data_IF_120814047214
#
_entry.id   IF_120814047214
#
_cell.length_a   1.000
_cell.length_b   1.000
_cell.length_c   1.000
_cell.angle_alpha   90.00
_cell.angle_beta   90.00
_cell.angle_gamma   90.00
#
_symmetry.space_group_name_H-M   'P 1'
#
loop_
_entity.id
_entity.type
_entity.pdbx_description
1 polymer ?
#
# COMPACT_ATOMS: atom_id res chain seq x y z
N UNK A 1 27.38 30.34 -17.40
CA UNK A 1 28.61 29.43 -17.59
C UNK A 1 29.53 29.24 -17.07
N UNK A 2 30.09 27.48 -17.37
CA UNK A 2 31.27 26.68 -17.23
C UNK A 2 30.67 25.51 -17.41
N UNK A 3 30.58 25.01 -18.67
CA UNK A 3 30.63 23.38 -19.17
C UNK A 3 31.58 22.44 -18.33
N UNK A 4 31.92 21.54 -17.76
CA UNK A 4 32.90 20.43 -17.85
C UNK A 4 32.33 19.40 -18.42
N UNK A 5 32.55 19.00 -19.63
CA UNK A 5 32.58 17.63 -20.38
C UNK A 5 33.64 17.04 -19.57
N UNK A 6 33.14 15.52 -19.21
CA UNK A 6 34.48 14.47 -19.25
C UNK A 6 33.87 12.93 -20.04
N UNK A 7 34.83 13.55 -21.20
CA UNK A 7 34.61 12.04 -22.08
C UNK A 7 35.53 10.77 -21.50
N UNK A 8 35.20 9.37 -21.41
CA UNK A 8 36.36 8.37 -21.08
C UNK A 8 36.14 6.78 -21.98
N UNK A 9 37.34 6.91 -22.59
CA UNK A 9 37.35 6.66 -24.17
C UNK A 9 37.48 4.64 -23.60
N UNK A 10 37.07 4.34 -24.79
CA UNK A 10 36.85 2.47 -25.02
C UNK A 10 38.49 2.10 -24.46
N UNK A 11 38.19 0.50 -24.33
CA UNK A 11 39.82 -0.40 -24.21
C UNK A 11 39.02 -1.86 -24.75
N UNK A 12 39.07 -1.68 -25.95
CA UNK A 12 39.08 -3.30 -26.28
C UNK A 12 40.28 -3.78 -25.83
N UNK A 13 40.45 -4.87 -25.45
CA UNK A 13 41.36 -5.94 -25.88
C UNK A 13 40.56 -7.70 -25.95
N UNK A 14 40.89 -7.71 -27.40
CA UNK A 14 40.72 -9.17 -28.29
C UNK A 14 42.41 -9.69 -27.66
N UNK A 15 41.97 -10.92 -27.21
CA UNK A 15 42.93 -12.52 -27.37
C UNK A 15 42.50 -13.57 -27.54
N UNK A 16 43.35 -14.00 -29.03
CA UNK A 16 42.59 -15.07 -29.53
C UNK A 16 43.60 -16.50 -29.28
N UNK A 17 42.86 -17.68 -29.68
CA UNK A 17 43.50 -19.02 -30.01
C UNK A 17 44.28 -19.43 -28.57
N UNK A 18 43.66 -20.75 -28.63
CA UNK A 18 43.90 -22.05 -28.61
C UNK A 18 43.03 -23.58 -28.04
N UNK A 19 43.60 -23.74 -29.67
CA UNK A 19 42.55 -25.17 -29.62
C UNK A 19 43.69 -26.40 -29.49
N UNK A 20 43.07 -27.19 -28.40
CA UNK A 20 43.87 -28.58 -28.61
C UNK A 20 42.53 -29.93 -28.21
N UNK A 21 42.74 -30.40 -29.36
CA UNK A 21 42.19 -31.70 -29.15
C UNK A 21 42.73 -32.98 -28.54
N UNK A 22 41.82 -33.65 -27.56
CA UNK A 22 42.16 -35.08 -27.65
C UNK A 22 41.17 -35.51 -26.83
N UNK A 23 41.33 -37.05 -27.95
CA UNK A 23 40.75 -37.83 -27.85
C UNK A 23 40.73 -38.72 -26.63
N UNK A 24 39.91 -39.11 -25.68
CA UNK A 24 40.33 -40.35 -24.65
C UNK A 24 38.89 -40.89 -23.99
N UNK A 25 38.23 -42.03 -24.88
CA UNK A 25 37.69 -43.39 -24.21
C UNK A 25 36.46 -42.73 -22.97
N UNK A 26 35.22 -43.45 -24.00
CA UNK A 26 34.19 -44.04 -23.23
C UNK A 26 34.29 -44.39 -21.82
N UNK A 27 33.88 -44.13 -20.79
CA UNK A 27 33.02 -45.44 -19.73
C UNK A 27 31.87 -44.96 -19.71
N UNK A 28 30.99 -45.28 -19.44
CA UNK A 28 29.84 -45.54 -18.98
C UNK A 28 29.15 -44.43 -17.77
N UNK A 29 29.82 -43.75 -17.01
CA UNK A 29 29.25 -43.29 -15.30
C UNK A 29 27.74 -43.42 -15.46
N UNK A 30 26.93 -44.40 -14.88
CA UNK A 30 25.65 -44.25 -14.70
C UNK A 30 25.74 -42.81 -13.64
N UNK A 31 25.05 -41.75 -14.73
CA UNK A 31 24.47 -40.85 -13.83
C UNK A 31 23.54 -40.94 -12.92
N UNK A 32 23.59 -41.03 -11.80
CA UNK A 32 22.63 -41.02 -10.49
C UNK A 32 21.41 -39.39 -11.02
N UNK A 33 21.08 -39.59 -11.97
CA UNK A 33 20.00 -38.51 -12.01
C UNK A 33 18.69 -38.05 -10.57
N UNK A 34 19.97 -37.92 -9.41
CA UNK A 34 18.98 -36.77 -8.41
C UNK A 34 18.39 -36.08 -8.79
N UNK A 35 17.00 -36.48 -9.44
CA UNK A 35 16.05 -35.02 -9.54
C UNK A 35 15.87 -34.33 -8.13
N UNK A 36 16.60 -33.25 -8.08
CA UNK A 36 16.53 -32.19 -6.71
C UNK A 36 15.09 -31.60 -7.07
N UNK A 37 14.39 -31.97 -6.68
CA UNK A 37 13.23 -31.45 -6.73
C UNK A 37 13.27 -29.86 -6.24
N UNK A 38 12.96 -28.68 -7.31
CA UNK A 38 13.00 -27.55 -7.05
C UNK A 38 12.57 -27.18 -6.13
N UNK A 39 13.43 -26.52 -4.92
CA UNK A 39 12.83 -26.51 -3.22
C UNK A 39 12.57 -24.95 -4.06
N UNK A 40 11.10 -24.87 -3.54
CA UNK A 40 10.29 -23.74 -4.15
C UNK A 40 11.35 -22.27 -3.22
N UNK A 41 11.43 -21.52 -4.32
CA UNK A 41 12.32 -20.23 -3.77
C UNK A 41 11.46 -19.59 -2.61
N UNK A 42 12.12 -18.85 -1.93
CA UNK A 42 11.27 -18.10 -1.08
C UNK A 42 10.75 -16.97 -1.11
N UNK A 43 9.61 -17.19 -0.98
CA UNK A 43 8.60 -15.14 -1.57
C UNK A 43 9.70 -14.08 -1.21
N UNK A 44 9.72 -13.70 -2.23
CA UNK A 44 10.44 -12.08 -2.83
C UNK A 44 9.38 -10.84 -2.13
N UNK A 45 8.31 -11.29 -2.32
CA UNK A 45 7.42 -9.91 -2.08
C UNK A 45 6.10 -10.42 -0.83
N UNK A 46 6.35 -10.36 0.28
CA UNK A 46 5.21 -10.88 1.41
C UNK A 46 4.15 -9.50 1.65
N UNK A 47 3.09 -9.18 2.30
CA UNK A 47 2.32 -8.29 2.58
C UNK A 47 2.01 -8.98 4.24
N UNK A 48 1.82 -7.81 4.92
CA UNK A 48 1.48 -8.36 6.30
C UNK A 48 0.05 -7.38 6.63
N UNK A 49 -0.82 -7.91 6.45
CA UNK A 49 -2.00 -7.26 6.99
C UNK A 49 -2.31 -7.19 8.64
N UNK A 50 -2.16 -5.32 8.92
CA UNK A 50 -2.52 -5.01 10.29
C UNK A 50 -3.74 -4.56 10.62
N UNK A 51 -4.54 -4.81 11.61
CA UNK A 51 -5.49 -3.94 11.96
C UNK A 51 -5.46 -2.48 13.26
N UNK A 52 -6.07 -1.68 13.07
CA UNK A 52 -5.65 -0.54 13.89
C UNK A 52 -5.58 -0.76 15.56
N UNK A 53 -4.73 -1.66 16.33
CA UNK A 53 -4.86 -1.37 17.56
C UNK A 53 -3.75 -0.46 18.01
N UNK A 54 -4.02 0.19 18.98
CA UNK A 54 -2.74 0.99 20.41
C UNK A 54 -2.46 0.22 21.10
N UNK A 55 -2.67 -1.48 21.34
CA UNK A 55 -2.91 -2.22 22.69
C UNK A 55 -1.48 -2.88 22.52
N UNK A 56 -0.52 -2.82 22.67
CA UNK A 56 0.67 -2.87 22.52
C UNK A 56 1.02 -4.61 22.44
N UNK A 57 0.27 -5.04 23.10
CA UNK A 57 0.37 -6.61 24.03
C UNK A 57 -0.83 -7.38 22.53
N UNK A 58 -1.34 -6.74 21.85
CA UNK A 58 -2.08 -7.21 20.69
C UNK A 58 -1.40 -7.90 19.92
N UNK A 59 -2.01 -9.28 19.77
CA UNK A 59 -0.94 -10.70 18.90
C UNK A 59 -0.17 -10.77 17.30
N UNK A 60 -0.98 -9.34 16.77
CA UNK A 60 0.01 -8.69 15.72
C UNK A 60 1.55 -8.15 15.70
N UNK A 61 1.74 -7.63 17.02
CA UNK A 61 3.00 -6.93 16.98
C UNK A 61 4.04 -8.55 17.02
N UNK A 62 3.52 -9.53 18.11
CA UNK A 62 4.51 -10.60 18.13
C UNK A 62 4.59 -11.18 16.79
N UNK A 63 3.39 -11.57 15.69
CA UNK A 63 3.90 -12.16 14.49
C UNK A 63 3.96 -11.13 13.33
N UNK A 64 4.26 -9.84 13.48
CA UNK A 64 4.74 -9.07 12.78
C UNK A 64 6.71 -8.94 13.22
N UNK A 65 6.86 -9.11 14.19
CA UNK A 65 7.76 -9.57 14.59
C UNK A 65 8.39 -10.68 14.53
N UNK A 66 8.04 -11.85 14.17
CA UNK A 66 8.17 -13.22 14.20
C UNK A 66 8.37 -13.11 12.28
N UNK A 67 7.19 -12.51 11.21
CA UNK A 67 7.50 -11.72 10.03
C UNK A 67 8.87 -11.40 9.66
N UNK A 68 9.48 -10.28 10.29
CA UNK A 68 10.63 -9.68 10.10
C UNK A 68 11.77 -10.82 10.25
N UNK A 69 11.90 -11.21 11.30
CA UNK A 69 13.33 -12.51 11.55
C UNK A 69 13.13 -13.51 10.96
N UNK A 70 11.71 -14.17 10.28
CA UNK A 70 11.47 -15.25 8.86
C UNK A 70 12.15 -14.63 7.57
N UNK A 71 11.06 -13.64 7.58
CA UNK A 71 11.11 -13.29 5.99
C UNK A 71 12.50 -12.38 5.44
N UNK A 72 12.94 -11.93 6.51
CA UNK A 72 14.05 -11.16 6.28
C UNK A 72 14.75 -10.20 5.32
N UNK A 73 13.30 -9.21 5.44
CA UNK A 73 13.20 -8.43 4.41
C UNK A 73 14.45 -7.47 4.15
N UNK A 74 14.56 -7.11 2.67
CA UNK A 74 16.08 -6.12 2.34
C UNK A 74 15.26 -4.50 2.39
N UNK A 75 13.59 -4.35 2.48
CA UNK A 75 12.50 -3.53 1.74
C UNK A 75 11.81 -3.72 2.92
N UNK A 76 11.32 -2.43 3.71
CA UNK A 76 10.04 -2.85 4.11
C UNK A 76 8.91 -1.83 3.95
N UNK A 77 8.07 -2.13 3.49
CA UNK A 77 6.81 -0.98 2.89
C UNK A 77 5.79 -0.69 4.06
N UNK A 78 4.92 0.57 3.95
CA UNK A 78 4.13 0.68 4.81
C UNK A 78 3.11 1.77 4.26
N UNK A 79 1.50 1.31 4.07
CA UNK A 79 0.66 1.93 3.78
C UNK A 79 0.45 3.58 4.45
N UNK A 80 0.46 3.67 5.88
CA UNK A 80 0.55 5.13 6.27
C UNK A 80 1.72 5.91 6.26
N UNK A 81 1.37 7.16 6.11
CA UNK A 81 2.92 8.08 6.16
C UNK A 81 3.47 7.88 7.32
N UNK A 82 5.04 8.26 7.25
CA UNK A 82 6.22 7.89 7.88
C UNK A 82 5.38 8.94 9.57
N UNK A 83 5.20 8.12 10.25
CA UNK A 83 4.99 9.01 11.41
C UNK A 83 6.22 9.15 12.32
N UNK A 84 7.16 8.24 11.85
CA UNK A 84 8.47 8.57 12.51
C UNK A 84 7.97 7.47 13.76
N UNK A 85 9.18 6.94 14.92
CA UNK A 85 8.86 5.75 16.00
C UNK A 85 9.03 6.57 17.09
N UNK A 86 8.53 6.31 18.27
CA UNK A 86 9.06 6.54 19.65
C UNK A 86 10.23 6.06 20.79
N UNK A 87 10.77 6.22 21.54
CA UNK A 87 12.06 5.94 22.22
C UNK A 87 11.74 4.37 22.69
N UNK A 88 10.56 4.12 22.80
CA UNK A 88 10.55 2.92 23.35
C UNK A 88 9.42 1.87 22.31
N UNK A 89 9.32 0.53 22.20
CA UNK A 89 8.38 -0.36 21.23
C UNK A 89 6.88 0.04 21.65
N UNK A 90 6.94 0.14 23.17
CA UNK A 90 5.44 0.40 23.55
C UNK A 90 4.49 1.84 23.37
N UNK A 91 5.37 2.70 23.27
CA UNK A 91 5.13 4.08 22.96
C UNK A 91 5.17 3.95 21.38
N UNK A 92 5.83 3.51 20.50
CA UNK A 92 5.72 3.53 19.34
C UNK A 92 4.82 3.22 18.92
N UNK A 93 4.20 1.72 19.45
CA UNK A 93 2.67 0.87 18.79
C UNK A 93 1.56 1.67 19.41
N UNK A 94 1.21 2.50 20.52
CA UNK A 94 0.44 3.20 21.18
C UNK A 94 0.22 4.77 20.46
N UNK A 95 1.34 4.72 19.91
CA UNK A 95 1.29 6.73 19.28
C UNK A 95 1.37 6.02 17.48
N UNK A 96 1.70 5.03 17.35
CA UNK A 96 1.99 5.59 15.34
C UNK A 96 0.97 3.96 15.02
N UNK A 97 0.98 3.23 15.82
CA UNK A 97 0.60 1.98 15.58
C UNK A 97 1.47 1.11 14.68
N UNK A 98 0.92 -0.17 14.04
CA UNK A 98 1.69 -1.07 13.44
C UNK A 98 2.79 -0.50 12.54
N UNK A 99 2.40 0.65 11.55
CA UNK A 99 3.54 1.19 10.57
C UNK A 99 4.38 1.39 11.14
N UNK A 100 4.25 2.79 12.40
CA UNK A 100 5.33 2.88 13.19
C UNK A 100 5.98 1.81 13.92
N UNK A 101 5.61 0.92 14.22
CA UNK A 101 5.93 -0.28 15.00
C UNK A 101 7.06 -1.09 13.37
N UNK A 102 6.17 -1.41 12.50
CA UNK A 102 7.33 -1.74 11.34
C UNK A 102 8.53 -1.53 10.69
N UNK A 103 8.16 -0.05 11.05
CA UNK A 103 9.43 0.83 10.96
C UNK A 103 10.43 1.10 12.00
N UNK A 104 9.99 0.70 13.37
CA UNK A 104 10.85 0.37 14.49
C UNK A 104 11.59 -0.57 14.27
N UNK A 105 10.99 -2.48 13.95
CA UNK A 105 11.99 -2.96 13.62
C UNK A 105 12.59 -2.99 12.35
N UNK A 106 12.30 -2.37 11.13
CA UNK A 106 13.25 -1.73 10.33
C UNK A 106 14.59 -1.26 10.61
N UNK A 107 14.62 -0.37 11.27
CA UNK A 107 15.23 0.49 11.81
C UNK A 107 16.31 -0.57 12.89
N UNK A 108 16.16 -1.21 13.79
CA UNK A 108 16.52 -2.52 14.45
C UNK A 108 17.43 -3.26 13.67
N UNK A 109 17.66 -3.54 12.42
CA UNK A 109 18.04 -3.96 11.19
C UNK A 109 18.24 -3.33 10.35
N UNK A 110 18.49 -2.26 10.10
CA UNK A 110 19.54 -1.38 9.66
C UNK A 110 18.47 -1.52 7.95
N UNK A 111 17.24 -1.90 7.30
CA UNK A 111 16.47 -1.97 6.86
C UNK A 111 15.71 -0.52 6.29
N UNK A 112 15.71 -0.45 5.03
CA UNK A 112 15.02 1.00 4.07
C UNK A 112 13.37 0.41 4.51
N UNK A 113 13.05 1.91 5.13
CA UNK A 113 11.60 1.74 4.78
C UNK A 113 11.51 2.83 3.58
N UNK A 114 9.95 2.52 2.93
CA UNK A 114 9.46 3.30 2.23
C UNK A 114 7.43 3.40 2.27
N UNK A 115 7.38 4.49 1.79
CA UNK A 115 5.51 4.29 1.41
C UNK A 115 4.99 3.49 0.45
N UNK A 116 4.01 2.95 0.86
CA UNK A 116 3.31 1.42 -0.55
C UNK A 116 2.70 2.88 -1.55
N UNK A 117 2.42 4.03 -1.11
CA UNK A 117 1.34 4.62 -2.35
C UNK A 117 1.77 6.50 -2.46
N UNK A 118 1.32 7.08 -3.37
CA UNK A 118 1.95 8.29 -3.25
C UNK A 118 0.34 9.03 -3.58
N UNK A 119 -0.52 9.62 -2.49
CA UNK A 119 -1.87 9.70 -2.37
C UNK A 119 -2.30 10.75 -3.44
N UNK A 120 -1.09 11.25 -3.99
CA UNK A 120 -0.92 12.94 -5.22
C UNK A 120 -1.21 11.83 -6.33
N UNK A 121 -0.82 10.95 -6.73
CA UNK A 121 -0.67 10.09 -8.13
C UNK A 121 -2.23 9.19 -7.79
N UNK A 122 -2.63 8.46 -6.51
CA UNK A 122 -3.75 8.10 -6.49
C UNK A 122 -4.85 9.14 -6.83
N UNK A 123 -4.99 10.24 -6.76
CA UNK A 123 -5.82 11.49 -6.73
C UNK A 123 -6.20 11.52 -7.65
N UNK A 124 -5.26 12.20 -8.68
CA UNK A 124 -4.94 12.91 -9.93
C UNK A 124 -5.45 11.56 -10.79
N UNK A 125 -4.97 10.15 -10.65
CA UNK A 125 -5.72 9.54 -11.26
C UNK A 125 -7.17 9.32 -11.15
N UNK A 126 -7.93 8.91 -9.61
CA UNK A 126 -9.39 9.12 -9.41
C UNK A 126 -9.83 10.65 -10.08
N UNK A 127 -9.15 11.47 -10.47
CA UNK A 127 -10.21 12.69 -11.06
C UNK A 127 -10.06 12.03 -12.44
N UNK A 128 -9.26 11.42 -13.18
CA UNK A 128 -9.80 10.55 -14.20
C UNK A 128 -11.14 9.46 -14.77
N UNK A 129 -11.45 9.78 -13.39
CA UNK A 129 -12.10 8.13 -13.32
C UNK A 129 -13.68 8.46 -12.97
N UNK A 130 -13.47 9.33 -12.43
CA UNK A 130 -15.34 10.11 -11.40
C UNK A 130 -14.93 11.53 -11.91
N UNK A 131 -15.76 12.30 -11.47
CA UNK A 131 -16.45 13.59 -11.59
C UNK A 131 -15.76 14.20 -9.99
N UNK A 132 -15.27 15.00 -10.14
CA UNK A 132 -14.75 16.04 -8.89
C UNK A 132 -15.54 16.51 -7.63
N UNK A 133 -17.05 16.39 -8.40
CA UNK A 133 -18.02 16.20 -7.08
C UNK A 133 -18.25 15.03 -5.95
N UNK A 134 -18.01 13.75 -6.93
CA UNK A 134 -18.42 12.74 -6.07
C UNK A 134 -16.54 12.20 -5.93
N UNK A 135 -15.66 12.82 -6.06
CA UNK A 135 -14.37 12.62 -5.56
C UNK A 135 -14.07 13.49 -4.46
N UNK A 136 -14.42 14.54 -4.37
CA UNK A 136 -14.56 15.40 -3.23
C UNK A 136 -15.65 14.98 -2.32
N UNK A 137 -16.86 14.22 -2.35
CA UNK A 137 -17.44 13.78 -1.52
C UNK A 137 -16.79 12.36 -1.30
N UNK A 138 -16.35 11.54 -1.96
CA UNK A 138 -15.75 10.59 -0.97
C UNK A 138 -14.42 10.69 -0.07
N UNK A 139 -13.88 11.98 -0.19
CA UNK A 139 -12.68 12.45 0.59
C UNK A 139 -13.38 12.64 2.00
N UNK A 140 -14.43 13.57 1.74
CA UNK A 140 -15.21 14.49 2.97
C UNK A 140 -15.68 13.07 3.86
N UNK A 141 -16.49 12.33 3.54
CA UNK A 141 -17.01 11.02 3.77
C UNK A 141 -15.70 10.28 4.80
N UNK A 142 -14.97 9.89 3.95
CA UNK A 142 -13.81 9.03 4.49
C UNK A 142 -13.23 9.95 5.91
N UNK A 143 -12.86 11.31 6.02
CA UNK A 143 -12.29 12.37 6.61
C UNK A 143 -13.46 11.82 7.59
N UNK A 144 -14.86 12.21 7.72
CA UNK A 144 -15.83 12.25 8.88
C UNK A 144 -15.62 11.07 9.41
N UNK A 145 -15.22 9.76 8.93
CA UNK A 145 -15.50 8.44 9.19
C UNK A 145 -13.71 7.80 9.69
N UNK A 146 -13.20 8.10 9.43
CA UNK A 146 -11.64 8.44 10.30
C UNK A 146 -11.61 9.24 11.77
N UNK A 147 -12.27 10.44 11.70
CA UNK A 147 -11.99 11.64 12.81
C UNK A 147 -13.42 10.78 13.74
N UNK A 148 -14.14 9.95 13.58
CA UNK A 148 -15.13 9.54 14.43
C UNK A 148 -14.69 8.28 15.09
N UNK A 149 -14.13 7.73 14.09
CA UNK A 149 -13.29 6.40 14.40
C UNK A 149 -12.14 6.46 15.45
N UNK A 150 -11.15 7.50 15.32
CA UNK A 150 -10.32 7.95 16.24
C UNK A 150 -10.68 8.24 17.51
N UNK A 151 -12.23 9.36 17.11
CA UNK A 151 -11.85 10.16 18.67
C UNK A 151 -12.85 9.92 19.28
N UNK A 152 -14.04 8.75 18.93
CA UNK A 152 -15.03 8.68 19.19
C UNK A 152 -16.42 9.84 19.04
N UNK A 153 -16.21 10.50 17.95
CA UNK A 153 -17.11 11.63 18.60
C UNK A 153 -18.29 12.23 18.04
N UNK A 154 -19.11 12.58 18.51
CA UNK A 154 -20.61 12.91 18.60
C UNK A 154 -21.01 13.43 17.16
N UNK A 155 -22.14 13.30 16.91
CA UNK A 155 -22.86 14.12 15.51
C UNK A 155 -22.04 15.28 15.63
N UNK A 156 -22.51 16.28 16.78
CA UNK A 156 -21.89 17.87 16.53
C UNK A 156 -20.90 17.95 16.65
N UNK A 157 -20.14 17.18 17.20
CA UNK A 157 -18.25 17.16 17.05
C UNK A 157 -17.77 17.00 15.74
N UNK A 158 -18.50 15.78 14.57
CA UNK A 158 -18.18 15.73 13.17
C UNK A 158 -18.44 16.39 12.27
N UNK A 159 -19.39 17.32 12.74
CA UNK A 159 -20.03 18.66 11.89
C UNK A 159 -19.58 19.34 12.19
N UNK A 160 -18.92 19.76 13.59
CA UNK A 160 -18.21 21.29 13.46
C UNK A 160 -16.40 20.79 12.81
N UNK A 161 -15.92 19.82 12.99
CA UNK A 161 -15.08 19.31 11.87
C UNK A 161 -15.02 19.18 10.90
N UNK A 162 -16.14 18.49 9.94
CA UNK A 162 -16.19 18.91 8.60
C UNK A 162 -16.87 19.96 8.28
N UNK A 163 -17.18 21.46 9.02
CA UNK A 163 -17.24 22.53 8.74
C UNK A 163 -15.61 23.16 8.54
N UNK A 164 -14.62 22.41 9.28
CA UNK A 164 -13.46 23.40 9.43
C UNK A 164 -12.78 22.49 8.12
N UNK A 165 -12.91 21.48 7.70
CA UNK A 165 -12.44 20.26 6.64
C UNK A 165 -12.81 20.96 4.70
N UNK A 166 -14.20 21.45 5.35
CA UNK A 166 -14.78 22.10 3.88
C UNK A 166 -14.36 23.16 3.42
N UNK A 167 -13.74 24.05 4.88
CA UNK A 167 -12.82 25.40 4.39
C UNK A 167 -11.49 25.40 3.81
N UNK A 168 -10.79 24.73 4.76
CA UNK A 168 -9.82 23.72 4.04
C UNK A 168 -9.24 23.00 2.89
N UNK A 169 -10.78 22.82 2.27
CA UNK A 169 -10.37 21.35 1.12
C UNK A 169 -9.90 21.74 0.08
N UNK A 170 -9.57 23.05 -0.25
CA UNK A 170 -8.91 22.78 -1.34
C UNK A 170 -7.05 22.65 -1.73
N UNK A 171 -6.96 22.28 -0.65
CA UNK A 171 -5.42 21.97 0.52
C UNK A 171 -5.30 20.35 -0.22
N UNK A 172 -6.25 19.79 0.23
CA UNK A 172 -6.14 18.09 0.00
C UNK A 172 -7.32 17.55 -1.11
N UNK A 173 -7.88 18.56 -1.62
CA UNK A 173 -8.85 18.10 -2.50
C UNK A 173 -8.68 19.01 -3.95
N UNK A 174 -7.52 19.53 -4.83
CA UNK A 174 -7.52 20.57 -5.72
C UNK A 174 -7.76 19.83 -6.61
N UNK A 175 -8.58 21.02 -7.76
CA UNK A 175 -9.59 21.22 -8.74
C UNK A 175 -11.12 20.85 -8.19
N UNK A 176 -11.43 20.47 -7.38
CA UNK A 176 -12.78 20.45 -6.66
C UNK A 176 -13.60 21.37 -6.07
N UNK A 177 -12.86 22.62 -5.80
CA UNK A 177 -13.40 23.90 -5.56
C UNK A 177 -14.55 24.36 -5.53
N UNK A 178 -14.95 24.51 -6.53
CA UNK A 178 -16.44 24.88 -6.75
C UNK A 178 -17.78 24.34 -6.40
N UNK A 179 -17.28 22.86 -5.99
CA UNK A 179 -17.97 21.48 -5.72
C UNK A 179 -17.81 21.51 -4.39
N UNK A 180 -19.31 21.27 -3.47
CA UNK A 180 -19.55 20.81 -1.99
C UNK A 180 -18.72 22.00 -1.02
N UNK A 181 -18.94 23.08 -1.24
CA UNK A 181 -18.32 24.22 -0.30
C UNK A 181 -19.10 24.36 0.89
N UNK A 182 -20.47 23.75 1.71
CA UNK A 182 -20.95 23.53 2.70
C UNK A 182 -21.78 22.39 3.09
N UNK A 183 -21.84 22.30 4.76
CA UNK A 183 -22.69 21.42 5.54
C UNK A 183 -23.94 20.76 3.83
N UNK A 184 -24.51 21.85 3.23
CA UNK A 184 -26.01 21.76 2.88
C UNK A 184 -25.77 20.82 1.59
N UNK A 185 -24.68 21.55 0.99
CA UNK A 185 -24.30 21.14 -0.64
C UNK A 185 -23.57 19.77 -0.24
N UNK A 186 -22.72 19.04 1.14
CA UNK A 186 -22.39 17.92 1.30
C UNK A 186 -23.58 16.52 1.77
N UNK A 187 -24.67 17.61 1.98
CA UNK A 187 -25.62 16.57 2.50
C UNK A 187 -26.69 16.28 1.31
N UNK A 188 -27.20 17.24 0.45
CA UNK A 188 -27.02 17.03 -1.37
C UNK A 188 -26.51 16.06 -2.19
N UNK A 189 -24.89 16.29 -2.10
CA UNK A 189 -24.26 15.63 -2.59
C UNK A 189 -24.10 13.90 -2.15
N UNK A 190 -24.36 13.73 -0.91
CA UNK A 190 -24.64 12.69 0.07
C UNK A 190 -25.87 11.90 -0.82
N UNK A 191 -26.86 12.51 -0.86
CA UNK A 191 -28.06 11.82 -0.82
C UNK A 191 -28.64 11.89 -2.19
N UNK A 192 -27.79 12.60 -3.02
CA UNK A 192 -27.77 12.20 -4.72
C UNK A 192 -26.69 11.28 -5.25
N UNK A 193 -25.75 10.70 -4.53
CA UNK A 193 -24.84 9.39 -5.00
C UNK A 193 -25.22 8.29 -4.26
N UNK A 194 -25.61 8.35 -2.90
CA UNK A 194 -26.31 7.33 -2.07
C UNK A 194 -27.74 7.88 -1.18
N UNK A 195 -28.71 7.89 -2.22
CA UNK A 195 -29.74 7.71 -2.33
C UNK A 195 -30.30 6.47 -0.60
N UNK A 196 -30.33 5.41 -0.87
CA UNK A 196 -30.33 4.74 0.75
C UNK A 196 -29.35 4.84 1.32
N UNK A 197 -28.49 5.75 1.45
CA UNK A 197 -27.21 5.55 2.56
C UNK A 197 -27.12 6.70 4.38
N UNK A 198 -28.99 6.81 4.09
CA UNK A 198 -28.99 7.75 5.54
C UNK A 198 -28.28 8.62 5.91
N UNK A 199 -27.63 8.72 6.69
CA UNK A 199 -26.93 10.48 6.78
C UNK A 199 -25.20 10.29 6.70
N UNK A 200 -25.15 11.14 6.32
CA UNK A 200 -23.78 11.05 5.53
C UNK A 200 -22.72 11.40 6.72
N UNK A 201 -22.80 11.68 8.15
CA UNK A 201 -21.75 11.16 9.14
C UNK A 201 -21.68 9.98 9.59
N UNK A 202 -22.60 9.25 9.19
CA UNK A 202 -23.00 7.28 9.54
C UNK A 202 -22.18 6.56 8.10
N UNK A 203 -21.95 7.15 6.94
CA UNK A 203 -21.54 6.60 6.11
C UNK A 203 -21.03 5.11 6.47
N UNK A 204 -21.14 3.99 5.61
CA UNK A 204 -20.74 2.91 6.14
C UNK A 204 -18.99 2.71 5.78
N UNK A 205 -18.19 1.67 6.66
CA UNK A 205 -16.98 1.69 6.81
C UNK A 205 -16.73 0.88 5.34
N UNK A 206 -17.29 -0.01 4.76
CA UNK A 206 -17.59 -0.23 3.29
C UNK A 206 -17.39 0.32 2.27
N UNK A 207 -17.47 2.02 2.46
CA UNK A 207 -17.35 2.91 1.13
C UNK A 207 -16.20 3.39 1.07
N UNK A 208 -15.13 2.80 2.22
CA UNK A 208 -13.74 3.43 2.24
C UNK A 208 -12.62 1.94 2.17
N UNK A 209 -13.46 0.69 2.12
CA UNK A 209 -12.72 -0.61 1.88
C UNK A 209 -13.06 -0.86 0.24
N UNK A 210 -11.83 -0.78 -0.75
CA UNK A 210 -12.32 -0.79 -1.64
C UNK A 210 -12.44 -2.17 -2.47
N UNK A 211 -12.53 -3.52 -1.43
CA UNK A 211 -12.65 -4.73 -1.92
C UNK A 211 -14.42 -5.26 -1.50
N UNK A 212 -14.52 -4.76 -0.47
CA UNK A 212 -16.01 -4.36 0.27
C UNK A 212 -16.98 -3.66 -0.25
N UNK A 213 -16.36 -2.52 -0.87
CA UNK A 213 -17.06 -1.31 -1.82
C UNK A 213 -17.32 -2.04 -3.30
N UNK A 214 -16.57 -3.09 -3.65
CA UNK A 214 -16.80 -3.58 -4.81
C UNK A 214 -18.06 -4.65 -4.78
N UNK A 215 -17.45 -5.65 -3.82
CA UNK A 215 -18.23 -6.64 -3.50
C UNK A 215 -19.64 -6.52 -2.79
N UNK A 216 -19.97 -5.39 -2.32
CA UNK A 216 -21.11 -5.02 -1.60
C UNK A 216 -22.30 -4.60 -2.27
N UNK A 217 -21.64 -4.09 -2.95
CA UNK A 217 -22.32 -2.42 -3.37
C UNK A 217 -22.45 -2.67 -5.10
N UNK A 218 -23.99 -2.75 -5.46
CA UNK A 218 -23.90 -2.82 -6.96
C UNK A 218 -23.09 -1.85 -8.03
N UNK A 219 -22.89 -2.35 -8.74
CA UNK A 219 -21.85 -1.87 -10.22
C UNK A 219 -22.84 -0.55 -10.47
N UNK A 220 -21.90 0.55 -10.64
CA UNK A 220 -22.16 1.67 -10.48
C UNK A 220 -22.79 2.65 -9.56
N UNK A 221 -23.18 1.87 -8.69
CA UNK A 221 -22.91 2.64 -7.51
C UNK A 221 -22.09 3.39 -6.88
N UNK A 222 -22.28 4.69 -6.12
CA UNK A 222 -20.85 5.53 -5.35
C UNK A 222 -19.79 4.87 -4.81
N UNK A 223 -19.82 3.64 -4.21
CA UNK A 223 -19.18 3.13 -3.85
C UNK A 223 -18.15 2.33 -4.21
N UNK A 224 -18.93 1.53 -4.95
CA UNK A 224 -18.15 0.48 -6.23
C UNK A 224 -17.77 0.96 -7.29
N UNK A 225 -18.25 2.50 -7.94
CA UNK A 225 -17.34 3.11 -8.57
C UNK A 225 -15.75 3.84 -8.12
N UNK A 226 -16.18 4.41 -7.25
CA UNK A 226 -14.55 4.61 -5.88
C UNK A 226 -13.70 3.28 -5.60
N UNK A 227 -14.26 2.47 -5.25
CA UNK A 227 -13.79 0.91 -4.94
C UNK A 227 -13.00 0.71 -6.29
N UNK A 228 -13.54 0.62 -6.97
CA UNK A 228 -12.98 -0.41 -8.39
C UNK A 228 -11.81 0.68 -9.01
N UNK A 229 -12.42 1.87 -8.69
CA UNK A 229 -11.20 3.02 -9.62
C UNK A 229 -10.00 3.07 -9.03
N UNK A 230 -9.98 2.93 -7.36
CA UNK A 230 -9.15 2.55 -6.18
C UNK A 230 -8.21 1.19 -6.75
N UNK A 231 -9.04 0.20 -6.81
CA UNK A 231 -8.37 -0.61 -6.88
C UNK A 231 -7.43 -1.37 -7.88
N UNK A 232 -8.18 -0.25 -9.52
CA UNK A 232 -7.45 -0.66 -10.49
C UNK A 232 -6.10 0.48 -10.22
N UNK A 233 -6.35 1.13 -9.74
CA UNK A 233 -5.09 1.92 -9.49
C UNK A 233 -4.03 1.07 -8.64
N UNK A 234 -4.10 0.69 -7.75
CA UNK A 234 -3.22 0.08 -6.94
C UNK A 234 -2.81 -1.37 -7.52
N UNK A 235 -3.75 -1.83 -8.21
CA UNK A 235 -3.30 -3.04 -9.79
C UNK A 235 -1.94 -2.73 -10.16
N UNK A 236 -2.29 -1.92 -11.21
CA UNK A 236 -1.52 -0.97 -11.89
C UNK A 236 -0.50 -0.54 -11.82
N UNK A 237 -0.21 0.49 -10.77
CA UNK A 237 1.13 1.16 -10.19
C UNK A 237 1.38 1.24 -8.94
N UNK A 238 0.70 0.12 -7.74
CA UNK A 238 1.17 -0.08 -6.54
C UNK A 238 2.00 -1.45 -6.43
N UNK A 239 0.79 -2.30 -7.07
CA UNK A 239 1.13 -4.28 -6.50
C UNK A 239 2.56 -4.67 -7.95
N UNK A 240 1.90 -3.79 -9.12
CA UNK A 240 2.62 -4.42 -10.28
C UNK A 240 4.26 -3.83 -10.35
N UNK A 241 4.33 -2.69 -9.80
CA UNK A 241 5.64 -2.16 -9.40
C UNK A 241 6.61 -3.01 -8.29
N UNK A 242 5.95 -3.61 -7.21
CA UNK A 242 6.50 -4.02 -5.85
C UNK A 242 7.01 -5.61 -6.70
N UNK A 243 5.85 -6.18 -7.69
CA UNK A 243 6.12 -7.16 -7.89
C UNK A 243 7.44 -7.61 -8.89
N UNK A 244 7.59 -5.90 -9.76
CA UNK A 244 8.63 -5.81 -10.55
C UNK A 244 9.84 -5.88 -9.45
N UNK A 245 9.61 -5.06 -8.53
CA UNK A 245 10.87 -5.01 -7.40
C UNK A 245 11.33 -6.70 -6.78
N UNK A 246 10.88 -7.14 -6.39
CA UNK A 246 10.70 -8.08 -5.85
C UNK A 246 11.20 -9.24 -7.20
N UNK A 247 10.91 -9.73 -8.03
CA UNK A 247 11.43 -9.76 -9.46
C UNK A 247 13.17 -9.97 -9.77
N UNK A 248 13.32 -8.30 -9.28
CA UNK A 248 14.89 -7.73 -9.53
C UNK A 248 15.69 -7.87 -8.00
N UNK A 249 14.61 -8.74 -7.34
CA UNK A 249 16.15 -9.73 -6.22
C UNK A 249 15.52 -8.75 -4.71
N UNK A 250 14.76 -7.78 -5.08
CA UNK A 250 14.44 -7.14 -3.52
C UNK A 250 13.46 -8.49 -2.60
N UNK A 251 13.32 -8.84 -1.47
CA UNK A 251 12.92 -9.22 -0.49
C UNK A 251 12.07 -7.76 0.18
N UNK A 252 10.81 -7.73 -0.16
CA UNK A 252 9.23 -6.76 0.46
C UNK A 252 9.19 -7.25 1.54
N UNK A 253 8.31 -6.54 2.66
CA UNK A 253 7.51 -7.07 3.53
C UNK A 253 6.73 -5.55 3.20
N UNK A 254 5.49 -5.75 2.85
CA UNK A 254 4.43 -4.90 3.07
C UNK A 254 3.77 -5.14 3.91
N UNK A 255 3.51 -3.83 4.89
CA UNK A 255 2.66 -3.78 5.88
C UNK A 255 1.78 -2.78 5.60
N UNK A 256 0.60 -3.18 5.65
CA UNK A 256 -1.13 -2.00 5.11
C UNK A 256 -1.63 -2.82 6.09
N UNK A 257 -3.26 -2.23 5.85
CA UNK A 257 -4.67 -2.29 6.80
C UNK A 257 -4.87 -3.63 5.96
N UNK A 258 -5.36 -4.72 6.92
CA UNK A 258 -5.43 -6.03 6.48
C UNK A 258 -7.09 -5.87 5.17
N UNK A 259 -7.92 -4.95 5.20
CA UNK A 259 -9.09 -4.35 4.72
C UNK A 259 -8.76 -4.19 2.94
N UNK A 260 -6.68 -4.05 2.68
CA UNK A 260 -6.28 -3.21 2.04
C UNK A 260 -5.62 -4.14 1.07
N UNK A 261 -5.69 -5.33 1.68
CA UNK A 261 -4.80 -6.52 1.26
C UNK A 261 -5.30 -6.77 -0.49
N UNK A 262 -4.25 -7.30 -1.35
CA UNK A 262 -4.61 -7.68 -2.72
C UNK A 262 -5.58 -8.83 -2.73
N UNK A 263 -6.64 -8.90 -3.57
CA UNK A 263 -7.72 -9.70 -3.76
C UNK A 263 -6.69 -11.13 -4.15
N UNK A 264 -6.18 -11.23 -4.65
CA UNK A 264 -5.17 -12.08 -5.56
C UNK A 264 -3.77 -12.24 -5.32
N UNK A 265 -3.02 -13.58 -4.45
CA UNK A 265 -2.00 -13.71 -4.02
C UNK A 265 -1.24 -13.51 -5.17
N UNK A 266 -0.56 -12.13 -5.57
CA UNK A 266 0.78 -11.71 -6.23
C UNK A 266 1.53 -13.37 -6.28
N UNK A 267 1.57 -14.24 -7.50
CA UNK A 267 2.58 -15.22 -7.56
C UNK A 267 3.35 -15.16 -6.81
N UNK A 268 3.87 -14.98 -5.64
CA UNK A 268 5.04 -14.91 -4.67
C UNK A 268 4.57 -15.25 -3.39
N UNK A 269 4.48 -16.29 -2.96
CA UNK A 269 4.38 -17.13 -1.48
C UNK A 269 3.53 -15.76 -0.43
N UNK A 270 2.54 -15.87 -0.53
CA UNK A 270 1.65 -15.42 0.18
C UNK A 270 1.67 -15.91 1.86
N UNK A 271 1.97 -14.87 2.78
CA UNK A 271 1.40 -15.11 4.23
C UNK A 271 0.57 -14.61 4.79
N UNK A 272 -0.81 -14.49 4.19
CA UNK A 272 -1.36 -13.87 4.64
C UNK A 272 -1.99 -13.90 6.63
N UNK A 273 -1.36 -13.55 7.41
CA UNK A 273 -1.83 -13.85 9.13
C UNK A 273 -2.88 -12.63 8.97
N UNK A 274 -3.82 -13.62 9.33
CA UNK A 274 -5.44 -12.95 9.29
C UNK A 274 -5.60 -12.94 10.55
#
# INVERSE_FOLDING_TARGET
MKTTAFLFATALLFSTLGAAAQDLALAPAAQDLTTATPTAAAPSLTYFGVVNSPDAHHEQYAQLRQAFATFKPTLVIVEKPDLGTEGTEAATIERKGAAGYARLLAQQQQVPTERLDDPEAEYKYLLTKVDARQLKLYYLLREAHNFRQRTGASKALTVKAMQQLLAASSYFVPGTEHTIQNLAELAAAYHTYCPDGGQWWQAPAAYFCPQAAVSLYPSGSFAHTLGSAISEYREQYVYSKLAARAAAGERILVVMSCEQLPSAPAAAGEVAVK
#
